data_IF_788754376345
#
_entry.id   IF_788754376345
#
_cell.length_a   1.000
_cell.length_b   1.000
_cell.length_c   1.000
_cell.angle_alpha   90.00
_cell.angle_beta   90.00
_cell.angle_gamma   90.00
#
_symmetry.space_group_name_H-M   'P 1'
#
loop_
_entity.id
_entity.type
_entity.pdbx_description
1 polymer ?
#
# COMPACT_ATOMS: atom_id res chain seq x y z
N UNK A 1 56.65 35.81 44.97
CA UNK A 1 55.82 36.32 43.66
C UNK A 1 54.91 35.06 43.38
N UNK A 2 53.76 35.18 43.74
CA UNK A 2 52.68 34.23 43.62
C UNK A 2 51.76 33.97 42.46
N UNK A 3 52.11 32.71 41.88
CA UNK A 3 51.06 32.06 40.80
C UNK A 3 49.86 32.07 41.54
N UNK A 4 49.00 32.49 40.81
CA UNK A 4 47.06 31.94 40.89
C UNK A 4 46.66 31.08 39.82
N UNK A 5 45.71 30.59 39.97
CA UNK A 5 45.30 29.09 38.92
C UNK A 5 44.40 29.65 38.31
N UNK A 6 44.58 28.73 36.59
CA UNK A 6 43.81 28.85 35.49
C UNK A 6 42.73 27.82 36.23
N UNK A 7 41.18 27.79 36.55
CA UNK A 7 40.80 26.61 37.30
C UNK A 7 38.82 27.10 37.03
N UNK A 8 38.72 27.84 36.15
CA UNK A 8 37.22 28.34 35.78
C UNK A 8 36.68 28.31 34.37
N UNK A 9 37.29 27.57 33.56
CA UNK A 9 36.67 27.56 31.92
C UNK A 9 36.83 26.07 31.51
N UNK A 10 36.17 25.13 32.48
CA UNK A 10 36.13 24.22 32.10
C UNK A 10 34.85 23.25 32.82
N UNK A 11 34.09 23.83 33.35
CA UNK A 11 32.75 23.37 33.68
C UNK A 11 31.32 23.53 33.11
N UNK A 12 31.60 25.12 31.86
CA UNK A 12 30.54 25.75 31.66
C UNK A 12 29.97 25.50 30.15
N UNK A 13 30.18 24.33 29.69
CA UNK A 13 30.11 23.79 27.89
C UNK A 13 29.31 22.39 28.08
N UNK A 14 28.53 21.62 29.53
CA UNK A 14 27.81 20.84 29.34
C UNK A 14 26.26 20.68 29.57
N UNK A 15 25.63 21.87 28.78
CA UNK A 15 24.59 22.10 28.81
C UNK A 15 24.08 21.62 27.34
N UNK A 16 23.36 20.83 27.58
CA UNK A 16 22.22 20.65 26.04
C UNK A 16 22.63 20.76 25.17
N UNK A 17 23.23 19.43 24.92
CA UNK A 17 23.66 18.42 23.77
C UNK A 17 22.53 17.09 23.73
N UNK A 18 20.95 17.81 23.61
CA UNK A 18 19.88 17.05 23.56
C UNK A 18 20.50 15.77 22.18
N UNK A 19 20.90 14.96 22.25
CA UNK A 19 21.81 14.12 21.69
C UNK A 19 20.35 13.58 21.03
N UNK A 20 19.81 13.77 19.72
CA UNK A 20 18.18 13.29 19.42
C UNK A 20 18.86 11.78 18.53
N UNK A 21 19.50 10.95 19.31
CA UNK A 21 19.52 10.28 18.91
C UNK A 21 18.12 8.74 19.17
N UNK A 22 17.89 8.35 17.93
CA UNK A 22 16.32 7.72 17.39
C UNK A 22 16.02 6.59 18.70
N UNK A 23 15.25 6.51 19.35
CA UNK A 23 14.93 6.22 20.67
C UNK A 23 14.36 4.35 19.89
N UNK A 24 14.96 3.75 20.52
CA UNK A 24 13.99 2.02 20.52
C UNK A 24 12.54 2.21 20.76
N UNK A 25 11.35 2.05 19.81
CA UNK A 25 10.13 1.78 20.38
C UNK A 25 9.58 0.31 20.74
N UNK A 26 9.81 0.21 22.51
CA UNK A 26 9.34 -0.71 22.72
C UNK A 26 7.71 -1.18 22.29
N UNK A 27 7.08 -2.02 22.78
CA UNK A 27 5.94 -3.03 22.43
C UNK A 27 4.68 -1.77 22.97
N UNK A 28 5.20 -1.05 24.14
CA UNK A 28 4.52 -1.11 25.13
C UNK A 28 4.13 0.71 24.47
N UNK A 29 5.20 1.46 24.03
CA UNK A 29 5.15 2.53 23.52
C UNK A 29 4.41 2.42 22.16
N UNK A 30 4.96 1.41 21.56
CA UNK A 30 4.50 1.33 20.72
C UNK A 30 2.93 1.16 19.92
N UNK A 31 2.04 0.55 21.51
CA UNK A 31 0.57 0.12 21.04
C UNK A 31 -0.05 1.81 21.61
N UNK A 32 0.84 2.36 22.34
CA UNK A 32 0.03 3.29 23.28
C UNK A 32 0.04 4.65 21.56
N UNK A 33 1.27 4.83 20.57
CA UNK A 33 1.10 5.66 19.84
C UNK A 33 0.28 4.99 18.87
N UNK A 34 -0.38 4.03 18.51
CA UNK A 34 -0.93 3.30 17.78
C UNK A 34 -2.66 3.61 18.06
N UNK A 35 -2.73 3.64 19.26
CA UNK A 35 -3.97 3.69 19.99
C UNK A 35 -4.31 5.77 20.01
N UNK A 36 -3.27 6.37 20.41
CA UNK A 36 -3.46 7.72 20.22
C UNK A 36 -3.40 8.63 18.87
N UNK A 37 -2.71 7.56 17.95
CA UNK A 37 -3.12 7.99 16.41
C UNK A 37 -4.60 7.42 15.84
N UNK A 38 -4.95 6.64 16.34
CA UNK A 38 -6.23 5.48 15.35
C UNK A 38 -7.36 6.66 15.85
N UNK A 39 -7.38 7.18 17.12
CA UNK A 39 -8.32 7.96 17.89
C UNK A 39 -8.29 9.44 17.12
N UNK A 40 -7.31 10.02 16.91
CA UNK A 40 -6.76 11.78 16.11
C UNK A 40 -7.40 11.13 14.85
N UNK A 41 -7.17 10.46 13.74
CA UNK A 41 -7.79 9.82 12.33
C UNK A 41 -9.41 9.39 12.74
N UNK A 42 -9.84 8.99 13.51
CA UNK A 42 -11.05 8.83 13.12
C UNK A 42 -12.29 9.00 14.81
N UNK A 43 -12.61 10.04 14.73
CA UNK A 43 -13.40 10.50 16.28
C UNK A 43 -14.22 9.65 16.41
N UNK A 44 -15.51 9.83 15.45
CA UNK A 44 -16.84 9.00 15.21
C UNK A 44 -16.70 7.58 15.13
N UNK A 45 -15.66 6.77 15.25
CA UNK A 45 -16.04 5.54 15.69
C UNK A 45 -15.41 5.54 17.16
N UNK A 46 -16.66 5.08 17.98
CA UNK A 46 -16.57 5.15 19.49
C UNK A 46 -15.92 4.57 19.95
N UNK A 47 -15.68 5.10 21.05
CA UNK A 47 -14.64 4.56 22.45
C UNK A 47 -14.09 3.27 22.79
N UNK A 48 -14.91 1.95 21.77
CA UNK A 48 -14.39 0.85 21.48
C UNK A 48 -13.19 0.62 20.68
N UNK A 49 -12.15 1.17 20.63
CA UNK A 49 -11.11 0.85 19.33
C UNK A 49 -10.94 -0.49 18.96
N UNK A 50 -11.60 -1.40 19.94
CA UNK A 50 -11.32 -2.71 19.36
C UNK A 50 -10.11 -3.07 20.06
N UNK A 51 -9.77 -4.78 20.54
CA UNK A 51 -8.43 -4.95 20.76
C UNK A 51 -7.48 -4.61 19.57
N UNK A 52 -6.18 -3.98 19.69
CA UNK A 52 -5.53 -4.39 18.30
C UNK A 52 -4.74 -5.35 18.63
N UNK A 53 -4.89 -5.82 17.59
CA UNK A 53 -3.87 -7.18 17.30
C UNK A 53 -2.80 -6.98 16.83
N UNK A 54 -1.68 -6.61 17.78
CA UNK A 54 -0.13 -6.53 17.40
C UNK A 54 0.74 -7.59 16.98
N UNK A 55 0.85 -7.62 15.51
CA UNK A 55 1.99 -8.45 15.08
C UNK A 55 3.04 -7.76 14.97
N UNK A 56 4.15 -8.51 15.28
CA UNK A 56 5.71 -7.93 15.16
C UNK A 56 6.58 -8.63 13.52
N UNK A 57 7.26 -7.47 13.65
CA UNK A 57 8.33 -7.48 12.49
C UNK A 57 9.46 -6.76 12.54
N UNK A 58 10.47 -7.38 12.39
CA UNK A 58 12.18 -6.81 12.17
C UNK A 58 12.15 -5.29 12.49
N UNK A 59 11.38 -4.78 11.89
CA UNK A 59 11.38 -3.02 11.41
C UNK A 59 10.26 -2.53 11.90
N UNK A 60 9.12 -2.98 12.07
CA UNK A 60 7.92 -1.81 12.32
C UNK A 60 6.70 -3.32 13.11
N UNK A 61 5.96 -2.52 14.02
CA UNK A 61 4.81 -3.28 14.26
C UNK A 61 3.16 -3.19 13.88
N UNK A 62 2.31 -4.01 13.50
CA UNK A 62 1.44 -3.89 12.99
C UNK A 62 -0.16 -3.96 13.70
N UNK A 63 -0.84 -2.77 13.83
CA UNK A 63 -1.42 -2.94 14.48
C UNK A 63 -3.05 -2.95 13.81
N UNK A 64 -4.05 -4.14 13.86
CA UNK A 64 -5.12 -4.09 12.89
C UNK A 64 -6.11 -3.90 14.22
N UNK A 65 -7.24 -3.46 13.88
CA UNK A 65 -8.53 -2.77 14.64
C UNK A 65 -9.39 -4.76 14.86
N UNK A 66 -10.13 -4.84 15.71
CA UNK A 66 -11.21 -5.83 15.19
C UNK A 66 -11.96 -5.93 14.17
N UNK A 67 -12.19 -6.92 14.28
CA UNK A 67 -13.12 -7.08 12.69
C UNK A 67 -14.88 -6.79 13.09
N UNK A 68 -14.80 -5.78 11.77
CA UNK A 68 -15.81 -4.93 11.83
C UNK A 68 -15.92 -3.79 12.16
N UNK A 69 -14.64 -3.19 13.07
CA UNK A 69 -14.11 -1.74 13.10
C UNK A 69 -13.47 -1.44 11.72
N UNK A 70 -12.33 -2.05 11.38
CA UNK A 70 -11.65 -2.27 10.25
C UNK A 70 -10.52 -1.17 10.34
N UNK A 71 -9.60 -0.88 9.53
CA UNK A 71 -8.36 -0.39 9.48
C UNK A 71 -6.70 -1.07 10.57
N UNK A 72 -5.99 0.20 9.97
CA UNK A 72 -4.95 -0.69 10.58
C UNK A 72 -3.88 0.67 11.12
N UNK A 73 -2.92 0.56 11.96
CA UNK A 73 -1.80 1.48 11.71
C UNK A 73 -0.36 0.50 11.96
N UNK A 74 0.82 1.05 11.21
CA UNK A 74 1.95 0.74 11.29
C UNK A 74 3.33 1.54 12.15
N UNK A 75 3.79 0.85 12.69
CA UNK A 75 4.17 1.72 13.56
C UNK A 75 6.30 1.20 13.71
N UNK A 76 7.03 2.03 13.76
CA UNK A 76 8.44 2.23 13.17
C UNK A 76 8.78 1.45 14.69
N UNK A 77 9.91 0.43 14.43
CA UNK A 77 10.54 0.41 16.08
C UNK A 77 11.90 1.22 16.11
N UNK A 78 11.96 1.86 15.39
CA UNK A 78 13.04 3.44 15.02
C UNK A 78 12.06 5.12 14.73
N UNK A 79 12.29 5.17 16.02
CA UNK A 79 11.19 6.95 15.58
C UNK A 79 12.37 7.93 15.61
N UNK A 80 12.87 7.80 14.72
CA UNK A 80 14.12 8.64 13.91
C UNK A 80 13.70 9.25 13.21
N UNK A 81 12.30 9.23 11.96
CA UNK A 81 11.95 8.97 10.93
C UNK A 81 10.41 9.46 11.36
N UNK A 82 9.94 9.61 12.40
CA UNK A 82 8.44 9.27 12.51
C UNK A 82 8.11 8.26 12.68
N UNK A 83 7.11 7.97 13.89
CA UNK A 83 6.77 6.53 14.65
C UNK A 83 5.62 5.84 13.77
N UNK A 84 4.76 6.49 13.01
CA UNK A 84 3.91 6.02 11.71
C UNK A 84 4.41 5.92 10.62
N UNK A 85 4.80 4.81 10.28
CA UNK A 85 4.36 4.55 8.81
C UNK A 85 4.00 4.59 7.91
N UNK A 86 2.14 4.38 8.41
CA UNK A 86 0.95 4.45 7.37
C UNK A 86 0.00 3.24 8.02
N UNK A 87 -1.08 4.24 7.59
CA UNK A 87 -2.63 3.78 8.60
C UNK A 87 -3.38 3.90 7.07
N UNK A 88 -4.68 3.04 7.50
CA UNK A 88 -6.04 3.01 6.88
C UNK A 88 -7.05 3.07 8.35
N UNK A 89 -8.23 3.55 7.52
CA UNK A 89 -9.16 3.61 8.57
C UNK A 89 -10.19 2.04 8.19
N UNK A 90 -9.89 1.83 7.59
CA UNK A 90 -11.02 0.70 6.61
C UNK A 90 -9.93 -0.65 6.72
N UNK A 91 -10.53 -1.96 6.33
CA UNK A 91 -9.67 -3.18 5.87
C UNK A 91 -8.67 -3.78 7.08
N UNK A 92 -7.56 -4.19 6.32
CA UNK A 92 -6.53 -4.89 8.08
C UNK A 92 -5.33 -5.16 6.91
N UNK A 93 -4.14 -4.98 7.36
CA UNK A 93 -3.02 -5.08 6.69
C UNK A 93 -2.56 -6.63 7.32
N UNK A 94 -2.14 -7.25 6.55
CA UNK A 94 -1.49 -8.92 7.17
C UNK A 94 0.09 -8.92 5.79
N UNK A 95 1.09 -8.59 6.04
CA UNK A 95 2.24 -8.81 5.76
C UNK A 95 2.37 -9.62 4.65
N UNK A 96 1.88 -11.00 5.22
CA UNK A 96 2.44 -12.38 3.96
C UNK A 96 1.13 -12.45 3.33
N UNK A 97 -0.10 -11.36 3.27
CA UNK A 97 -1.19 -11.60 2.38
C UNK A 97 -0.74 -10.89 1.31
N UNK A 98 0.22 -9.53 1.15
CA UNK A 98 0.38 -8.42 -0.26
C UNK A 98 1.17 -9.79 -1.10
N UNK A 99 0.62 -8.96 -2.38
CA UNK A 99 1.69 -9.70 -3.08
C UNK A 99 3.23 -9.64 -3.34
N UNK A 100 4.11 -10.22 -3.79
CA UNK A 100 5.48 -10.53 -3.44
C UNK A 100 6.35 -9.42 -4.18
N UNK A 101 5.95 -8.58 -4.97
CA UNK A 101 6.36 -7.28 -5.55
C UNK A 101 5.52 -5.83 -5.05
N UNK A 102 4.97 -5.88 -4.23
CA UNK A 102 4.38 -4.93 -3.34
C UNK A 102 5.11 -5.05 -2.07
N UNK A 103 5.26 -6.32 -1.23
CA UNK A 103 6.18 -6.70 -0.37
C UNK A 103 7.44 -6.45 -0.13
N UNK A 104 8.15 -6.16 -1.71
CA UNK A 104 9.50 -6.39 -1.47
C UNK A 104 9.48 -4.46 -1.64
N UNK A 105 8.70 -3.91 -2.64
CA UNK A 105 9.11 -2.45 -3.14
C UNK A 105 8.70 -1.94 -1.21
N UNK A 106 7.62 -2.16 -0.39
CA UNK A 106 7.04 -1.63 0.99
C UNK A 106 7.95 -2.24 1.90
N UNK A 107 9.02 -3.41 1.97
CA UNK A 107 9.95 -3.43 3.26
C UNK A 107 11.41 -2.64 2.48
N UNK A 108 11.41 -2.57 1.30
CA UNK A 108 12.67 -1.71 1.31
C UNK A 108 12.21 -0.25 1.20
N UNK A 109 11.18 0.28 1.96
CA UNK A 109 10.89 1.76 2.29
C UNK A 109 10.49 1.74 3.39
N UNK A 110 10.66 0.68 4.54
CA UNK A 110 10.58 0.41 5.93
C UNK A 110 12.31 0.69 6.48
N UNK A 111 12.44 1.77 7.02
CA UNK A 111 13.81 2.01 8.11
C UNK A 111 14.76 0.60 8.29
N UNK A 112 15.71 0.41 7.36
CA UNK A 112 16.48 -0.89 8.09
C UNK A 112 17.17 -0.58 9.11
N UNK A 113 16.39 -1.60 10.48
CA UNK A 113 16.77 -1.66 11.98
C UNK A 113 18.11 -1.91 11.91
N UNK A 114 19.15 -1.47 11.08
CA UNK A 114 20.71 -1.85 11.34
C UNK A 114 21.21 -0.27 11.58
N UNK A 115 22.02 0.07 13.25
CA UNK A 115 22.76 0.98 12.99
C UNK A 115 22.72 2.30 13.07
N UNK A 116 23.35 3.27 13.98
CA UNK A 116 23.29 4.76 13.54
C UNK A 116 24.12 4.89 13.01
N UNK A 117 23.70 5.27 11.36
CA UNK A 117 24.48 5.85 10.23
C UNK A 117 23.29 6.83 9.54
N UNK A 118 23.64 7.81 9.47
CA UNK A 118 22.99 9.51 9.63
C UNK A 118 21.63 9.12 8.62
N UNK A 119 21.10 9.39 9.00
CA UNK A 119 19.24 9.43 8.54
C UNK A 119 19.74 10.50 7.18
N UNK A 120 19.81 9.66 5.86
CA UNK A 120 19.49 10.65 4.62
C UNK A 120 17.96 11.08 5.20
N UNK A 121 17.77 12.33 5.33
CA UNK A 121 16.12 12.93 5.34
C UNK A 121 15.87 12.58 4.25
N UNK A 122 14.74 11.50 4.18
CA UNK A 122 13.36 11.56 3.65
C UNK A 122 12.47 12.45 3.72
N UNK A 123 13.00 13.28 2.94
CA UNK A 123 11.97 14.87 3.36
C UNK A 123 10.81 14.53 2.86
N UNK A 124 9.62 14.21 4.31
CA UNK A 124 8.10 14.30 3.95
C UNK A 124 7.71 15.14 3.23
N UNK A 125 6.92 15.49 2.41
CA UNK A 125 6.58 16.18 1.32
C UNK A 125 5.64 17.04 2.78
N UNK A 126 6.13 18.48 3.04
CA UNK A 126 4.83 19.00 3.55
C UNK A 126 3.55 18.93 3.45
N UNK A 127 2.79 18.75 4.68
CA UNK A 127 1.56 18.39 4.36
C UNK A 127 0.66 19.09 3.51
N UNK A 128 0.43 18.73 2.30
CA UNK A 128 -0.19 19.49 1.36
C UNK A 128 -1.49 20.23 1.99
N UNK A 129 -1.58 21.19 1.90
CA UNK A 129 -2.85 22.50 2.46
C UNK A 129 -4.02 21.80 2.76
N UNK A 130 -4.19 20.58 0.91
CA UNK A 130 -5.10 20.03 1.67
C UNK A 130 -5.06 18.47 1.28
N UNK A 131 -5.65 17.80 2.20
CA UNK A 131 -5.50 16.31 1.49
C UNK A 131 -6.47 15.69 0.56
N UNK A 132 -5.45 15.40 -0.76
CA UNK A 132 -6.44 14.69 -1.77
C UNK A 132 -6.73 13.47 -1.47
N UNK A 133 -8.60 13.32 -1.33
CA UNK A 133 -9.07 11.81 -1.50
C UNK A 133 -8.56 10.76 -2.32
N UNK A 134 -8.65 9.75 -2.23
CA UNK A 134 -8.44 9.01 -3.19
C UNK A 134 -9.34 9.30 -4.65
N UNK A 135 -8.82 9.42 -5.24
CA UNK A 135 -9.44 9.26 -6.98
C UNK A 135 -9.91 7.99 -7.77
N UNK A 136 -9.05 7.28 -7.41
CA UNK A 136 -9.82 6.08 -7.96
C UNK A 136 -10.29 5.61 -7.51
N UNK A 137 -11.94 5.24 -7.99
CA UNK A 137 -12.93 4.56 -7.92
C UNK A 137 -13.06 2.92 -7.68
N UNK A 138 -11.53 3.21 -8.75
CA UNK A 138 -11.71 0.85 -9.10
C UNK A 138 -11.06 0.29 -7.82
N UNK A 139 -11.24 -0.90 -7.55
CA UNK A 139 -10.86 -1.36 -6.90
C UNK A 139 -10.22 -2.89 -7.44
N UNK A 140 -9.73 -2.80 -8.44
CA UNK A 140 -9.68 -4.00 -9.39
C UNK A 140 -8.36 -4.87 -9.37
N UNK A 141 -8.67 -6.26 -9.23
CA UNK A 141 -7.33 -7.51 -9.01
C UNK A 141 -6.89 -7.88 -10.08
N UNK A 142 -6.40 -9.06 -9.95
CA UNK A 142 -5.55 -9.95 -11.12
C UNK A 142 -6.03 -10.70 -11.61
N UNK A 143 -7.07 -11.60 -10.54
CA UNK A 143 -7.03 -12.90 -11.12
C UNK A 143 -8.94 -12.89 -10.74
N UNK A 144 -9.66 -13.26 -11.58
CA UNK A 144 -10.73 -13.13 -11.72
C UNK A 144 -11.68 -12.96 -13.32
N UNK A 145 -12.93 -13.45 -13.38
CA UNK A 145 -13.21 -13.20 -14.67
C UNK A 145 -13.09 -11.82 -15.69
N UNK A 146 -13.38 -10.89 -14.74
CA UNK A 146 -13.24 -9.76 -15.45
C UNK A 146 -11.96 -8.98 -15.04
N UNK A 147 -10.56 -9.67 -14.88
CA UNK A 147 -9.62 -9.33 -15.02
C UNK A 147 -8.53 -9.93 -15.93
N UNK A 148 -9.07 -11.04 -15.81
CA UNK A 148 -7.84 -12.14 -16.34
C UNK A 148 -8.16 -13.23 -17.38
N UNK A 149 -9.95 -13.26 -17.47
CA UNK A 149 -10.34 -14.07 -18.35
C UNK A 149 -9.94 -14.22 -20.12
N UNK A 150 -9.05 -13.04 -20.20
CA UNK A 150 -8.63 -13.25 -21.66
C UNK A 150 -6.96 -13.15 -21.70
N UNK A 151 -6.59 -13.59 -20.78
CA UNK A 151 -5.19 -13.89 -20.51
C UNK A 151 -4.79 -15.51 -21.38
N UNK A 152 -3.38 -15.41 -21.95
CA UNK A 152 -3.14 -17.15 -22.06
C UNK A 152 -3.51 -17.79 -20.96
N UNK A 153 -3.96 -19.28 -21.47
CA UNK A 153 -3.95 -20.06 -20.23
C UNK A 153 -2.38 -20.85 -20.28
N UNK A 154 -2.34 -21.07 -18.88
CA UNK A 154 -0.83 -22.29 -18.54
C UNK A 154 -1.42 -23.30 -17.34
N UNK A 155 -1.16 -24.16 -18.28
CA UNK A 155 -1.82 -25.47 -17.39
C UNK A 155 -3.60 -25.51 -16.91
N UNK A 156 -4.30 -25.26 -18.62
CA UNK A 156 -6.00 -25.12 -18.06
C UNK A 156 -5.99 -24.07 -17.54
N UNK A 157 -5.76 -23.13 -17.41
CA UNK A 157 -5.73 -21.99 -16.17
C UNK A 157 -5.18 -20.82 -16.64
N UNK A 158 -6.48 -19.32 -16.72
CA UNK A 158 -5.38 -18.23 -16.91
C UNK A 158 -4.47 -17.81 -16.23
N UNK A 159 -3.47 -17.24 -16.78
CA UNK A 159 -2.70 -16.43 -15.79
C UNK A 159 -3.37 -14.93 -15.09
N UNK A 160 -2.27 -14.40 -14.27
CA UNK A 160 -3.07 -13.36 -13.89
C UNK A 160 -2.34 -12.16 -14.45
N UNK A 161 -3.86 -10.94 -14.85
CA UNK A 161 -3.32 -9.80 -15.46
C UNK A 161 -2.17 -8.99 -15.48
N UNK A 162 -1.67 -9.45 -14.75
CA UNK A 162 0.02 -8.78 -14.26
C UNK A 162 -0.48 -7.14 -13.25
N UNK A 163 0.44 -6.92 -12.22
CA UNK A 163 0.03 -5.95 -11.27
C UNK A 163 0.44 -4.53 -12.72
N UNK A 164 1.02 -4.55 -13.59
CA UNK A 164 0.85 -3.37 -14.40
C UNK A 164 0.22 -3.19 -15.32
N UNK A 165 -0.50 -4.29 -16.05
CA UNK A 165 -1.44 -3.71 -16.41
C UNK A 165 -2.53 -3.57 -15.52
N UNK A 166 -2.79 -4.25 -14.45
CA UNK A 166 -3.88 -3.70 -13.37
C UNK A 166 -3.68 -2.40 -12.90
N UNK A 167 -2.63 -1.53 -12.80
CA UNK A 167 -2.52 -0.35 -12.23
C UNK A 167 -3.44 0.53 -13.84
N UNK A 168 -2.40 0.38 -14.18
CA UNK A 168 -2.84 1.28 -16.08
C UNK A 168 -4.13 1.17 -16.05
N UNK A 169 -4.75 -0.08 -16.19
CA UNK A 169 -6.20 -0.11 -16.64
C UNK A 169 -7.00 0.87 -15.54
N UNK A 170 -6.66 0.69 -14.29
CA UNK A 170 -7.52 1.23 -13.03
C UNK A 170 -7.26 3.02 -13.46
N UNK A 171 -6.19 3.39 -14.13
CA UNK A 171 -5.62 4.69 -14.48
C UNK A 171 -6.56 5.00 -15.60
N UNK A 172 -6.76 4.17 -16.61
CA UNK A 172 -7.45 4.35 -17.79
C UNK A 172 -8.72 4.51 -17.84
N UNK A 173 -9.29 3.69 -16.58
CA UNK A 173 -10.91 3.58 -15.96
C UNK A 173 -11.19 5.09 -15.40
N UNK A 174 -9.85 5.22 -14.87
CA UNK A 174 -10.68 7.05 -14.07
C UNK A 174 -10.36 8.16 -15.46
N UNK A 175 -9.83 7.93 -16.04
CA UNK A 175 -10.14 8.83 -17.38
C UNK A 175 -10.89 8.47 -18.12
N UNK A 176 -11.33 7.84 -18.20
CA UNK A 176 -12.43 6.85 -19.69
C UNK A 176 -11.84 7.27 -20.87
N UNK A 177 -10.41 7.18 -20.79
CA UNK A 177 -10.07 7.32 -22.10
C UNK A 177 -9.19 5.96 -22.67
N UNK A 178 -8.74 6.16 -23.65
CA UNK A 178 -9.60 6.17 -24.60
C UNK A 178 -11.04 5.58 -24.87
N UNK A 179 -11.99 5.58 -26.18
CA UNK A 179 -12.70 4.90 -26.27
C UNK A 179 -12.54 4.17 -27.04
N UNK A 180 -11.48 4.27 -27.78
CA UNK A 180 -10.85 3.51 -29.24
C UNK A 180 -9.23 3.48 -29.16
N UNK A 181 -8.87 2.46 -29.23
CA UNK A 181 -7.33 2.06 -28.91
C UNK A 181 -6.94 2.47 -30.45
N UNK A 182 -5.63 2.59 -30.41
CA UNK A 182 -4.71 2.65 -31.64
C UNK A 182 -3.01 2.08 -31.66
N UNK A 183 -3.25 1.60 -33.28
CA UNK A 183 -1.95 1.31 -33.69
C UNK A 183 -2.07 -0.31 -33.05
N UNK A 184 -1.08 -1.40 -32.85
CA UNK A 184 -0.84 -2.33 -32.68
C UNK A 184 0.44 -3.15 -32.38
N UNK A 185 1.02 -4.44 -31.29
CA UNK A 185 1.78 -4.49 -31.10
C UNK A 185 1.68 -6.35 -30.59
N UNK A 186 3.27 -6.43 -31.45
CA UNK A 186 3.42 -8.10 -31.48
C UNK A 186 4.20 -8.85 -29.99
N UNK A 187 3.32 -9.33 -29.40
CA UNK A 187 4.31 -10.10 -28.28
C UNK A 187 4.87 -11.06 -28.60
N UNK A 188 5.75 -11.07 -27.78
CA UNK A 188 7.29 -12.34 -28.05
C UNK A 188 6.60 -13.49 -27.71
N UNK A 189 5.47 -13.76 -26.66
CA UNK A 189 4.88 -14.97 -26.38
C UNK A 189 4.09 -15.23 -27.19
N UNK A 190 4.19 -16.26 -28.76
CA UNK A 190 3.58 -17.00 -29.85
C UNK A 190 1.60 -16.76 -29.24
N UNK A 191 1.82 -16.87 -28.11
CA UNK A 191 0.27 -17.35 -27.54
C UNK A 191 -0.32 -16.30 -27.85
N UNK A 192 0.11 -15.25 -27.48
CA UNK A 192 -0.86 -14.14 -27.21
C UNK A 192 -0.55 -13.11 -29.01
N UNK A 193 0.47 -13.76 -29.49
CA UNK A 193 0.51 -13.30 -30.72
C UNK A 193 0.51 -11.47 -31.34
N UNK A 194 -0.46 -11.15 -32.17
CA UNK A 194 -0.13 -9.64 -32.37
C UNK A 194 -1.62 -9.08 -31.86
N UNK A 195 -1.45 -8.23 -30.89
CA UNK A 195 -3.04 -7.13 -30.51
C UNK A 195 -2.68 -5.82 -31.42
N UNK A 196 -4.16 -6.07 -32.03
CA UNK A 196 -4.38 -4.37 -32.70
C UNK A 196 -5.43 -4.01 -31.69
N UNK A 197 -4.81 -2.83 -31.32
CA UNK A 197 -5.44 -1.94 -30.49
C UNK A 197 -6.50 -0.74 -31.25
N UNK A 198 -6.17 -0.75 -32.37
CA UNK A 198 -7.84 -0.48 -33.12
C UNK A 198 -8.83 -0.89 -33.51
N UNK A 199 -9.07 -2.08 -33.51
CA UNK A 199 -10.70 -3.23 -33.39
C UNK A 199 -11.13 -2.53 -31.89
N UNK A 200 -10.61 -2.29 -31.14
CA UNK A 200 -10.44 -2.33 -29.57
C UNK A 200 -11.82 -1.41 -29.33
N UNK A 201 -12.72 -1.05 -29.03
CA UNK A 201 -13.76 0.05 -28.09
C UNK A 201 -14.02 -0.13 -26.71
N UNK A 202 -13.81 0.54 -25.81
CA UNK A 202 -13.82 0.48 -24.52
C UNK A 202 -15.05 1.54 -23.90
N UNK A 203 -15.76 0.30 -23.68
CA UNK A 203 -17.39 0.77 -23.06
C UNK A 203 -17.17 0.71 -21.79
N UNK A 204 -16.56 2.39 -21.40
CA UNK A 204 -16.58 2.48 -19.98
C UNK A 204 -17.30 2.68 -19.05
N UNK A 205 -18.78 2.96 -19.38
CA UNK A 205 -20.02 3.23 -18.68
C UNK A 205 -20.34 1.82 -18.52
N UNK A 206 -19.89 0.72 -18.93
CA UNK A 206 -20.42 -0.72 -18.50
C UNK A 206 -19.51 -1.24 -17.61
N UNK A 207 -18.11 -0.39 -17.69
CA UNK A 207 -17.47 -1.30 -16.46
C UNK A 207 -17.49 -0.54 -15.09
N UNK A 208 -17.58 -1.63 -14.41
CA UNK A 208 -18.21 -1.00 -12.89
C UNK A 208 -16.69 -1.13 -11.67
N UNK A 209 -16.62 0.01 -10.38
CA UNK A 209 -15.45 0.30 -9.77
C UNK A 209 -14.94 -0.55 -9.08
N UNK A 210 -16.42 -1.67 -8.36
CA UNK A 210 -16.06 -3.02 -7.60
C UNK A 210 -16.77 -4.09 -8.27
N UNK A 211 -16.30 -5.48 -8.41
CA UNK A 211 -16.95 -6.27 -9.10
C UNK A 211 -17.32 -7.57 -8.21
N UNK A 212 -16.77 -7.63 -6.57
CA UNK A 212 -17.17 -7.91 -5.58
C UNK A 212 -17.31 -9.38 -5.55
N UNK A 213 -18.28 -10.11 -5.34
CA UNK A 213 -18.39 -11.22 -5.21
C UNK A 213 -18.23 -12.01 -6.42
N UNK A 214 -18.38 -11.22 -8.20
CA UNK A 214 -18.13 -11.62 -9.17
C UNK A 214 -16.78 -12.14 -9.57
N UNK A 215 -15.60 -11.43 -8.45
CA UNK A 215 -13.82 -11.12 -8.81
C UNK A 215 -14.05 -13.23 -8.02
N UNK A 216 -14.78 -13.55 -7.74
CA UNK A 216 -14.75 -15.26 -7.00
C UNK A 216 -14.86 -15.89 -7.66
N UNK A 217 -15.60 -16.35 -9.22
CA UNK A 217 -16.11 -17.28 -9.89
C UNK A 217 -14.91 -17.97 -10.59
N UNK A 218 -13.63 -17.38 -11.10
CA UNK A 218 -12.75 -18.41 -11.35
C UNK A 218 -11.90 -18.68 -9.58
N UNK A 219 -11.81 -18.40 -8.99
CA UNK A 219 -11.41 -18.91 -7.05
C UNK A 219 -11.57 -20.12 -6.63
N UNK A 220 -12.81 -20.51 -7.41
CA UNK A 220 -13.82 -21.56 -6.79
C UNK A 220 -14.16 -22.69 -7.57
N UNK A 221 -13.83 -22.46 -8.87
CA UNK A 221 -13.73 -23.18 -9.89
C UNK A 221 -15.52 -23.34 -10.46
N UNK A 222 -16.25 -22.00 -10.36
CA UNK A 222 -17.41 -22.50 -10.82
C UNK A 222 -17.35 -21.94 -12.39
N UNK A 223 -18.49 -22.74 -12.97
CA UNK A 223 -18.55 -22.26 -14.61
C UNK A 223 -19.03 -20.54 -14.37
N UNK A 224 -18.45 -20.07 -16.32
CA UNK A 224 -18.78 -18.67 -16.17
C UNK A 224 -20.47 -18.25 -16.34
N UNK A 225 -20.72 -17.34 -15.99
CA UNK A 225 -22.32 -16.66 -15.85
C UNK A 225 -22.33 -16.62 -17.27
N UNK A 226 -23.39 -16.82 -18.28
CA UNK A 226 -23.75 -16.64 -19.45
C UNK A 226 -24.21 -15.62 -19.56
N UNK A 227 -24.75 -14.89 -18.64
CA UNK A 227 -25.35 -13.72 -18.37
C UNK A 227 -24.38 -12.30 -18.17
N UNK A 228 -23.20 -12.69 -16.99
CA UNK A 228 -21.83 -11.40 -16.81
C UNK A 228 -21.86 -10.51 -18.35
N UNK A 229 -21.90 -9.68 -18.19
CA UNK A 229 -21.91 -8.44 -19.05
C UNK A 229 -20.40 -9.12 -19.95
N UNK A 230 -20.44 -9.29 -21.15
CA UNK A 230 -19.34 -9.50 -22.08
C UNK A 230 -18.26 -8.59 -21.86
N UNK A 231 -18.03 -8.53 -20.79
CA UNK A 231 -16.72 -6.82 -20.82
C UNK A 231 -15.66 -7.75 -21.50
N UNK A 232 -15.16 -6.63 -22.15
CA UNK A 232 -13.34 -6.25 -21.94
C UNK A 232 -12.96 -6.55 -20.97
N UNK A 233 -12.12 -7.37 -20.47
CA UNK A 233 -11.30 -8.00 -19.64
C UNK A 233 -10.38 -7.25 -19.09
N UNK A 234 -10.01 -6.56 -17.95
CA UNK A 234 -8.23 -6.22 -17.66
C UNK A 234 -7.36 -6.08 -18.87
N UNK A 235 -7.14 -7.52 -18.93
CA UNK A 235 -6.41 -8.30 -19.95
C UNK A 235 -6.60 -7.73 -21.28
N UNK A 236 -7.30 -7.31 -21.64
CA UNK A 236 -7.50 -5.94 -22.73
C UNK A 236 -7.61 -4.60 -22.70
N UNK A 237 -6.95 -4.11 -21.76
CA UNK A 237 -6.40 -2.95 -21.69
C UNK A 237 -5.37 -3.22 -21.68
#
# INVERSE_FOLDING_TARGET
MHIRPLAYLAVAVLSLHSLLHARPVDPSRATKLAYDFLQSVQPQGGRNLGILKGEETPTFYVYNREEGAGGFVLVSKDDSRGAILGYSTQGRFVLDSLPEGLRTIFLSWMPASTSAQEARRIDFPQPMKKPITPLLKSKWGQIGYQYNSLTPLFNGSHSPSGCVATAVAQIMYYHQWPLRGKGSHKHFNPQIGTVDFSKHTYHWDQMLPVYGRSELYQRNGYPYPEDAPRFTSVSRL
#
